data_IF_803703896249
#
_entry.id   IF_803703896249
#
_cell.length_a   1.000
_cell.length_b   1.000
_cell.length_c   1.000
_cell.angle_alpha   90.00
_cell.angle_beta   90.00
_cell.angle_gamma   90.00
#
_symmetry.space_group_name_H-M   'P 1'
#
loop_
_entity.id
_entity.type
_entity.pdbx_description
1 polymer ?
#
# COMPACT_ATOMS: atom_id res chain seq x y z
N UNK A 1 29.44 -16.92 -10.35
CA UNK A 1 27.77 -15.72 -10.07
C UNK A 1 28.10 -15.18 -8.80
N UNK A 2 28.00 -14.74 -8.79
CA UNK A 2 27.78 -13.58 -7.07
C UNK A 2 26.17 -14.07 -6.35
N UNK A 3 26.82 -14.99 -5.33
CA UNK A 3 25.58 -15.44 -4.28
C UNK A 3 25.08 -14.21 -3.59
N UNK A 4 23.99 -13.82 -3.91
CA UNK A 4 23.55 -13.02 -3.16
C UNK A 4 22.21 -13.52 -1.88
N UNK A 5 23.20 -13.96 -0.75
CA UNK A 5 22.07 -14.96 0.65
C UNK A 5 21.17 -14.38 0.82
N UNK A 6 20.85 -13.02 0.91
CA UNK A 6 19.38 -12.14 1.24
C UNK A 6 18.14 -12.30 0.24
N UNK A 7 18.77 -12.80 -1.01
CA UNK A 7 17.78 -12.86 -1.70
C UNK A 7 17.05 -13.86 -1.48
N UNK A 8 17.42 -14.72 -1.37
CA UNK A 8 16.17 -15.84 -1.25
C UNK A 8 15.33 -15.93 0.71
N UNK A 9 15.91 -14.74 1.31
CA UNK A 9 14.52 -14.54 2.10
C UNK A 9 13.97 -13.38 1.26
N UNK A 10 14.25 -12.41 0.71
CA UNK A 10 13.85 -11.35 0.52
C UNK A 10 12.44 -12.02 -0.32
N UNK A 11 12.55 -12.68 -1.62
CA UNK A 11 11.94 -13.52 -2.31
C UNK A 11 10.62 -13.89 -1.70
N UNK A 12 10.46 -14.59 -1.00
CA UNK A 12 9.68 -15.73 -0.13
C UNK A 12 8.67 -14.02 0.44
N UNK A 13 9.29 -13.44 1.10
CA UNK A 13 8.57 -12.24 1.06
C UNK A 13 7.55 -11.50 0.59
N UNK A 14 8.79 -11.20 -0.84
CA UNK A 14 8.12 -10.59 -2.12
C UNK A 14 6.68 -11.19 -2.86
N UNK A 15 6.93 -12.76 -2.63
CA UNK A 15 5.78 -13.53 -2.66
C UNK A 15 4.46 -13.08 -1.80
N UNK A 16 4.50 -12.91 -0.63
CA UNK A 16 3.52 -12.39 0.36
C UNK A 16 3.10 -10.66 -0.17
N UNK A 17 4.15 -9.83 -0.39
CA UNK A 17 3.53 -8.67 -1.30
C UNK A 17 2.80 -8.74 -2.17
N UNK A 18 3.48 -9.50 -3.08
CA UNK A 18 2.54 -9.51 -4.47
C UNK A 18 1.24 -10.58 -4.61
N UNK A 19 0.59 -11.20 -3.12
CA UNK A 19 -0.51 -11.64 -3.10
C UNK A 19 -1.03 -10.47 -2.38
N UNK A 20 -1.08 -9.84 -1.61
CA UNK A 20 -1.82 -8.73 -0.69
C UNK A 20 -1.97 -7.79 -1.89
N UNK A 21 -0.99 -7.19 -2.58
CA UNK A 21 -1.16 -5.82 -3.79
C UNK A 21 -2.30 -5.88 -4.31
N UNK A 22 -2.81 -6.84 -4.75
CA UNK A 22 -4.22 -6.63 -5.74
C UNK A 22 -5.62 -6.51 -4.65
N UNK A 23 -5.26 -6.97 -3.73
CA UNK A 23 -5.94 -6.85 -2.31
C UNK A 23 -5.94 -5.20 -1.74
N UNK A 24 -4.92 -4.71 -1.66
CA UNK A 24 -4.64 -3.14 -1.27
C UNK A 24 -5.04 -2.47 -2.77
N UNK A 25 -4.82 -2.64 -3.38
CA UNK A 25 -5.34 -1.94 -4.59
C UNK A 25 -7.34 -1.74 -4.45
N UNK A 26 -7.73 -2.46 -4.65
CA UNK A 26 -8.99 -3.12 -4.48
C UNK A 26 -9.73 -2.31 -3.28
N UNK A 27 -8.78 -2.29 -2.02
CA UNK A 27 -9.31 -1.45 -0.77
C UNK A 27 -9.33 0.15 -1.76
N UNK A 28 -8.02 0.21 -1.69
CA UNK A 28 -8.06 2.25 -2.15
C UNK A 28 -9.15 2.29 -2.55
N UNK A 29 -9.47 1.62 -3.80
CA UNK A 29 -10.15 2.18 -4.93
C UNK A 29 -11.64 2.28 -4.05
N UNK A 30 -11.79 1.07 -3.48
CA UNK A 30 -13.13 1.48 -2.29
C UNK A 30 -13.53 2.57 -2.02
N UNK A 31 -12.21 2.74 -1.41
CA UNK A 31 -11.82 4.29 -0.26
C UNK A 31 -12.10 5.67 -1.18
N UNK A 32 -11.66 5.32 -2.74
CA UNK A 32 -12.20 6.57 -2.95
C UNK A 32 -13.33 6.54 -3.54
N UNK A 33 -13.63 5.21 -4.49
CA UNK A 33 -15.64 5.63 -4.57
C UNK A 33 -16.46 6.38 -3.22
N UNK A 34 -15.60 5.90 -1.98
CA UNK A 34 -16.76 6.27 -0.81
C UNK A 34 -16.65 7.73 -0.93
N UNK A 35 -15.30 8.01 -0.56
CA UNK A 35 -15.01 9.42 -0.56
C UNK A 35 -16.08 10.02 -1.36
N UNK A 36 -15.60 9.83 -2.72
CA UNK A 36 -16.59 10.81 -3.95
C UNK A 36 -18.16 10.57 -3.84
N UNK A 37 -18.50 9.40 -3.38
CA UNK A 37 -19.52 9.04 -3.11
C UNK A 37 -20.46 10.09 -2.13
N UNK A 38 -19.65 10.02 -0.69
CA UNK A 38 -19.97 10.74 0.38
C UNK A 38 -20.34 12.12 0.38
N UNK A 39 -18.93 12.62 -1.06
CA UNK A 39 -19.38 14.17 -1.37
C UNK A 39 -20.76 14.40 -2.04
N UNK A 40 -20.66 13.33 -2.92
CA UNK A 40 -21.93 13.70 -4.20
C UNK A 40 -23.14 13.46 -2.79
N UNK A 41 -23.11 12.89 -1.75
CA UNK A 41 -24.53 12.25 -1.70
C UNK A 41 -24.93 13.34 -0.05
N UNK A 42 -24.06 13.94 0.14
CA UNK A 42 -23.88 14.72 1.78
C UNK A 42 -24.45 13.32 2.81
N UNK A 43 -24.12 11.95 2.77
CA UNK A 43 -24.28 11.02 3.41
C UNK A 43 -23.28 10.94 4.51
N UNK A 44 -23.51 10.89 5.95
CA UNK A 44 -22.59 10.64 7.11
C UNK A 44 -21.81 9.22 6.31
N UNK A 45 -20.38 9.14 6.19
CA UNK A 45 -19.84 8.66 6.54
C UNK A 45 -20.25 6.84 7.61
N UNK A 46 -20.04 6.04 7.34
CA UNK A 46 -20.54 4.91 8.05
C UNK A 46 -19.02 4.20 8.69
N UNK A 47 -18.97 4.49 9.95
CA UNK A 47 -17.82 3.62 11.22
C UNK A 47 -16.95 2.77 11.07
N UNK A 48 -18.12 1.83 10.75
CA UNK A 48 -16.90 0.34 9.99
C UNK A 48 -15.82 0.53 9.14
N UNK A 49 -16.47 1.69 7.69
CA UNK A 49 -15.79 1.59 6.49
C UNK A 49 -14.51 2.74 7.14
N UNK A 50 -14.67 3.72 7.90
CA UNK A 50 -13.49 4.43 8.45
C UNK A 50 -12.61 3.84 9.59
N UNK A 51 -13.23 3.21 10.08
CA UNK A 51 -12.41 2.06 11.00
C UNK A 51 -11.14 0.59 9.86
N UNK A 52 -11.98 0.83 8.94
CA UNK A 52 -10.93 -0.29 8.02
C UNK A 52 -9.94 0.61 7.20
N UNK A 53 -10.95 2.06 6.73
CA UNK A 53 -9.88 2.52 5.61
C UNK A 53 -8.65 2.68 6.68
N UNK A 54 -8.62 3.46 7.85
CA UNK A 54 -7.38 3.56 8.78
C UNK A 54 -6.57 2.02 8.78
N UNK A 55 -6.98 1.26 8.81
CA UNK A 55 -6.31 -0.09 9.17
C UNK A 55 -5.74 -0.08 7.85
N UNK A 56 -6.47 0.11 6.62
CA UNK A 56 -5.68 -0.61 5.46
C UNK A 56 -4.26 0.73 4.99
N UNK A 57 -4.51 1.89 5.63
CA UNK A 57 -3.42 2.69 5.38
C UNK A 57 -2.13 2.54 6.52
N UNK A 58 -2.51 2.07 7.38
CA UNK A 58 -1.39 1.23 8.39
C UNK A 58 -0.29 0.61 7.83
N UNK A 59 -1.56 -0.47 7.27
CA UNK A 59 -0.91 -1.67 6.68
C UNK A 59 -0.07 -1.34 5.79
N UNK A 60 -0.36 -0.58 4.32
CA UNK A 60 0.39 -0.24 3.44
C UNK A 60 1.66 0.58 3.56
N UNK A 61 1.54 1.47 4.92
CA UNK A 61 2.48 2.17 5.53
C UNK A 61 3.83 1.66 5.44
N UNK A 62 3.36 0.64 6.48
CA UNK A 62 4.25 -0.70 7.17
C UNK A 62 5.08 -1.58 6.08
N UNK A 63 4.38 -1.57 5.01
CA UNK A 63 4.52 -2.55 3.50
C UNK A 63 5.56 -1.41 2.88
N UNK A 64 5.47 0.04 2.51
CA UNK A 64 5.86 0.65 1.88
C UNK A 64 7.70 0.82 2.76
N UNK A 65 7.37 1.19 4.07
CA UNK A 65 8.74 0.91 5.00
C UNK A 65 9.40 -0.07 4.64
N UNK A 66 8.78 -0.94 4.81
CA UNK A 66 9.97 -2.34 4.66
C UNK A 66 10.11 -2.60 3.13
N UNK A 67 9.58 -2.06 2.21
CA UNK A 67 10.33 -2.71 0.79
C UNK A 67 11.47 -1.40 0.88
N UNK A 68 11.35 -0.08 1.49
CA UNK A 68 12.66 0.60 1.44
C UNK A 68 13.65 0.35 2.38
N UNK A 69 13.83 -0.54 3.47
CA UNK A 69 14.63 -1.37 3.61
C UNK A 69 15.23 -2.30 3.43
N UNK A 70 14.58 -3.44 2.66
CA UNK A 70 15.16 -4.37 1.75
C UNK A 70 15.51 -3.76 0.37
N UNK A 71 15.34 -2.64 0.09
CA UNK A 71 16.08 -1.85 -0.96
C UNK A 71 17.31 -1.68 -0.41
N UNK A 72 17.98 -1.34 1.05
CA UNK A 72 19.01 -1.11 1.55
C UNK A 72 19.84 -2.50 1.43
N UNK A 73 19.54 -3.41 0.83
CA UNK A 73 20.40 -4.78 1.04
C UNK A 73 20.92 -4.85 -0.03
N UNK A 74 21.99 -5.91 0.25
CA UNK A 74 22.83 -6.84 -1.28
C UNK A 74 22.11 -7.46 -1.94
N UNK A 75 21.10 -7.12 -2.69
CA UNK A 75 20.10 -8.28 -3.41
C UNK A 75 20.61 -7.64 -4.53
N UNK A 76 20.18 -8.79 -5.89
CA UNK A 76 20.22 -8.92 -7.08
C UNK A 76 19.95 -7.98 -7.75
N UNK A 77 20.49 -7.23 -8.93
CA UNK A 77 20.26 -5.78 -9.73
C UNK A 77 18.07 -6.22 -10.09
N UNK A 78 17.96 -7.34 -10.31
CA UNK A 78 16.57 -7.63 -10.68
C UNK A 78 15.41 -7.72 -9.80
N UNK A 79 15.72 -7.81 -8.82
CA UNK A 79 15.53 -8.38 -7.07
C UNK A 79 14.82 -6.48 -7.19
N UNK A 80 16.20 -5.75 -6.89
CA UNK A 80 16.34 -4.23 -6.31
C UNK A 80 14.89 -3.17 -7.83
N UNK A 81 14.85 -3.79 -9.21
CA UNK A 81 14.52 -3.77 -9.92
C UNK A 81 12.89 -3.40 -9.72
N UNK A 82 12.37 -4.86 -8.84
CA UNK A 82 11.31 -5.41 -8.97
C UNK A 82 10.75 -4.57 -7.37
N UNK A 83 11.32 -4.61 -6.78
CA UNK A 83 11.25 -3.53 -5.41
C UNK A 83 10.52 -2.33 -5.48
N UNK A 84 11.27 -1.31 -6.52
CA UNK A 84 11.44 -0.46 -6.64
C UNK A 84 9.70 -0.25 -6.96
N UNK A 85 9.67 -1.03 -8.32
CA UNK A 85 8.23 -0.79 -8.68
C UNK A 85 7.15 -1.55 -8.29
N UNK A 86 7.78 -2.06 -7.14
CA UNK A 86 6.19 -2.64 -5.90
C UNK A 86 6.15 -1.28 -5.10
N UNK A 87 7.52 -0.38 -4.37
CA UNK A 87 6.87 0.83 -4.04
C UNK A 87 6.43 1.65 -4.44
N UNK A 88 6.66 2.06 -5.72
CA UNK A 88 6.15 3.14 -6.78
C UNK A 88 4.79 2.45 -6.68
N UNK A 89 4.02 1.38 -6.76
CA UNK A 89 2.57 0.84 -7.15
C UNK A 89 1.85 1.34 -5.68
N UNK A 90 2.87 1.09 -4.59
CA UNK A 90 1.98 0.90 -2.71
C UNK A 90 1.73 2.78 -2.70
N UNK A 91 2.89 3.21 -3.53
CA UNK A 91 3.26 4.96 -3.05
C UNK A 91 2.27 5.24 -3.78
N UNK A 92 1.63 5.50 -5.06
CA UNK A 92 0.54 6.15 -5.59
C UNK A 92 -0.63 5.47 -5.15
N UNK A 93 -0.79 4.63 -4.70
CA UNK A 93 -2.24 3.73 -3.78
C UNK A 93 -2.24 4.50 -2.81
N UNK A 94 -1.32 5.04 -1.60
CA UNK A 94 -1.02 5.60 -0.81
C UNK A 94 -1.72 7.33 -0.79
N UNK A 95 -0.82 8.02 -1.85
CA UNK A 95 -1.43 9.17 -2.77
C UNK A 95 -2.91 8.98 -2.76
N UNK A 96 -3.30 8.27 -3.13
CA UNK A 96 -5.31 8.41 -3.21
C UNK A 96 -5.47 7.88 -2.09
N UNK A 97 -5.23 6.73 -1.46
CA UNK A 97 -6.13 6.96 -0.06
C UNK A 97 -5.93 8.20 0.95
N UNK A 98 -4.65 8.36 1.06
CA UNK A 98 -5.04 10.01 2.05
C UNK A 98 -5.92 10.78 1.19
N UNK A 99 -5.55 11.18 -0.03
CA UNK A 99 -6.64 12.31 -0.20
C UNK A 99 -8.17 12.06 -0.07
N UNK A 100 -8.72 10.92 -0.98
CA UNK A 100 -9.87 10.16 -0.56
C UNK A 100 -10.72 10.43 1.03
N UNK A 101 -9.53 10.04 1.88
CA UNK A 101 -9.39 9.92 3.73
C UNK A 101 -9.35 11.51 4.08
N UNK A 102 -8.63 12.37 3.52
CA UNK A 102 -9.06 14.28 3.58
C UNK A 102 -10.50 14.77 3.24
N UNK A 103 -10.84 14.08 2.24
CA UNK A 103 -12.12 14.26 2.16
C UNK A 103 -12.96 14.21 2.70
N UNK A 104 -12.80 12.78 3.09
CA UNK A 104 -13.95 12.31 4.26
C UNK A 104 -13.56 12.57 5.91
N UNK A 105 -12.34 13.41 5.83
CA UNK A 105 -12.06 13.95 7.32
C UNK A 105 -11.95 12.91 8.53
N UNK A 106 -11.18 11.70 8.06
CA UNK A 106 -11.17 10.71 8.53
C UNK A 106 -9.86 10.99 9.39
N UNK A 107 -9.14 11.86 9.66
CA UNK A 107 -7.64 12.02 10.27
C UNK A 107 -8.15 13.53 11.31
N UNK A 108 -9.20 14.11 11.56
CA UNK A 108 -9.55 15.45 12.09
C UNK A 108 -9.82 15.31 13.09
#
# INVERSE_FOLDING_TARGET
MREYSADALVVSQIELVRTALPLWVVSTAELVELAENAERAAVQTNPETDDRSRQLIVEVAEWQQKLSEWQGLDLSPRLKAELRILKATLDAAMDEANHAAGELKLFD
#
